data_IF_418368916800
#
_entry.id   IF_418368916800
#
_cell.length_a   1.000
_cell.length_b   1.000
_cell.length_c   1.000
_cell.angle_alpha   90.00
_cell.angle_beta   90.00
_cell.angle_gamma   90.00
#
_symmetry.space_group_name_H-M   'P 1'
#
loop_
_entity.id
_entity.type
_entity.pdbx_description
1 polymer ?
#
# COMPACT_ATOMS: atom_id res chain seq x y z
N UNK A 1 12.64 6.15 21.71
CA UNK A 1 11.44 4.64 21.20
C UNK A 1 11.44 4.86 19.90
N UNK A 2 12.27 4.22 18.99
CA UNK A 2 12.53 4.02 18.08
C UNK A 2 10.84 3.57 17.44
N UNK A 3 10.15 3.92 16.43
CA UNK A 3 8.29 3.88 16.28
C UNK A 3 8.47 2.26 15.19
N UNK A 4 9.25 1.61 15.23
CA UNK A 4 9.54 0.47 14.14
C UNK A 4 7.80 -0.15 14.19
N UNK A 5 7.40 -0.16 12.90
CA UNK A 5 6.31 -0.39 12.13
C UNK A 5 6.19 -2.05 12.96
N UNK A 6 5.24 -2.38 13.39
CA UNK A 6 4.89 -3.83 13.77
C UNK A 6 5.54 -5.02 12.53
N UNK A 7 5.86 -5.72 12.35
CA UNK A 7 7.00 -6.04 11.38
C UNK A 7 5.96 -7.28 10.77
N UNK A 8 4.93 -7.03 11.22
CA UNK A 8 3.44 -7.76 10.66
C UNK A 8 2.30 -7.47 10.04
N UNK A 9 2.01 -6.15 10.55
CA UNK A 9 1.66 -5.04 9.67
C UNK A 9 2.26 -4.65 8.78
N UNK A 10 3.81 -4.35 8.43
CA UNK A 10 4.56 -4.22 6.96
C UNK A 10 4.52 -5.80 6.38
N UNK A 11 4.16 -6.44 6.24
CA UNK A 11 4.38 -7.53 6.09
C UNK A 11 2.65 -7.82 5.15
N UNK A 12 2.06 -7.71 6.39
CA UNK A 12 0.60 -7.40 5.49
C UNK A 12 0.35 -6.22 4.65
N UNK A 13 0.85 -5.22 4.69
CA UNK A 13 0.78 -3.88 3.74
C UNK A 13 1.50 -4.37 2.47
N UNK A 14 2.63 -4.97 2.43
CA UNK A 14 3.84 -5.22 1.52
C UNK A 14 2.68 -6.58 0.43
N UNK A 15 2.14 -7.35 1.03
CA UNK A 15 1.23 -8.75 0.08
C UNK A 15 -0.19 -7.97 0.08
N UNK A 16 -0.49 -6.95 0.67
CA UNK A 16 -1.61 -6.46 -0.45
C UNK A 16 -1.48 -5.50 -0.83
N UNK A 17 -0.18 -4.63 -1.25
CA UNK A 17 -0.19 -3.92 -2.47
C UNK A 17 0.40 -4.63 -3.33
N UNK A 18 1.25 -5.98 -3.53
CA UNK A 18 1.63 -6.93 -4.37
C UNK A 18 0.27 -7.90 -4.95
N UNK A 19 -0.50 -8.25 -4.09
CA UNK A 19 -2.06 -8.80 -4.09
C UNK A 19 -2.80 -8.31 -5.23
N UNK A 20 -2.91 -6.36 -5.15
CA UNK A 20 -3.67 -5.67 -6.01
C UNK A 20 -2.78 -5.41 -7.10
N UNK A 21 -1.34 -5.41 -7.44
CA UNK A 21 -0.77 -5.11 -8.48
C UNK A 21 -0.98 -6.18 -9.51
N UNK A 22 -0.94 -7.89 -8.90
CA UNK A 22 -1.19 -8.46 -9.81
C UNK A 22 -2.59 -8.61 -10.30
N UNK A 23 -3.69 -8.27 -9.33
CA UNK A 23 -5.16 -8.33 -9.72
C UNK A 23 -5.63 -7.18 -10.99
N UNK A 24 -4.81 -5.98 -10.85
CA UNK A 24 -4.39 -5.14 -12.12
C UNK A 24 -4.28 -5.73 -13.28
N UNK A 25 -3.14 -6.35 -13.07
CA UNK A 25 -2.19 -6.85 -14.30
C UNK A 25 -3.73 -7.93 -14.70
N UNK A 26 -4.79 -8.92 -13.92
CA UNK A 26 -5.21 -10.02 -14.43
C UNK A 26 -6.62 -9.11 -14.80
N UNK A 27 -6.51 -7.76 -14.49
CA UNK A 27 -8.06 -7.01 -15.13
C UNK A 27 -9.01 -7.48 -13.97
N UNK A 28 -8.89 -7.91 -12.75
CA UNK A 28 -9.41 -8.26 -11.83
C UNK A 28 -9.72 -6.90 -11.16
N UNK A 29 -10.32 -6.02 -11.38
CA UNK A 29 -10.60 -4.34 -10.48
C UNK A 29 -10.95 -4.63 -9.63
N UNK A 30 -12.41 -5.08 -9.27
CA UNK A 30 -13.05 -5.46 -8.23
C UNK A 30 -12.31 -6.00 -7.52
N UNK A 31 -11.50 -7.35 -7.36
CA UNK A 31 -10.20 -7.96 -6.28
C UNK A 31 -9.26 -6.56 -6.47
N UNK A 32 -8.75 -6.26 -7.03
CA UNK A 32 -7.99 -4.96 -6.74
C UNK A 32 -8.41 -3.48 -5.64
N UNK A 33 -9.91 -2.95 -6.07
CA UNK A 33 -10.58 -2.36 -4.87
C UNK A 33 -10.52 -2.74 -3.54
N UNK A 34 -11.17 -4.18 -3.90
CA UNK A 34 -11.11 -4.92 -2.28
C UNK A 34 -10.00 -5.18 -1.58
N UNK A 35 -8.62 -5.33 -2.24
CA UNK A 35 -7.75 -5.31 -1.85
C UNK A 35 -7.02 -3.82 -1.03
N UNK A 36 -7.33 -2.82 -1.65
CA UNK A 36 -7.11 -1.56 -1.65
C UNK A 36 -7.84 -1.33 -0.33
N UNK A 37 -9.27 -1.49 -0.27
CA UNK A 37 -9.80 -1.11 1.11
C UNK A 37 -9.24 -1.77 1.71
N UNK A 38 -9.18 -3.20 2.12
CA UNK A 38 -8.41 -3.42 2.97
C UNK A 38 -7.33 -3.37 3.34
N UNK A 39 -6.20 -2.83 2.83
CA UNK A 39 -4.96 -2.05 3.26
C UNK A 39 -5.19 -0.64 3.56
N UNK A 40 -6.07 -0.16 3.06
CA UNK A 40 -6.50 1.41 3.99
C UNK A 40 -7.21 1.17 4.78
N UNK A 41 -7.55 -0.15 5.25
CA UNK A 41 -8.07 -0.42 6.79
C UNK A 41 -7.44 -0.45 7.80
N UNK A 42 -6.36 -1.44 7.28
CA UNK A 42 -5.61 -2.34 8.16
C UNK A 42 -4.27 -0.88 8.64
N UNK A 43 -4.02 -0.03 7.25
CA UNK A 43 -3.13 1.63 7.72
C UNK A 43 -3.84 2.23 8.34
N UNK A 44 -5.19 2.41 8.51
CA UNK A 44 -5.85 3.13 9.64
C UNK A 44 -6.09 2.30 11.01
N UNK A 45 -6.06 1.20 11.01
CA UNK A 45 -5.86 0.56 12.51
C UNK A 45 -4.95 0.37 12.97
N UNK A 46 -4.09 -0.04 12.49
CA UNK A 46 -2.44 -0.66 12.56
C UNK A 46 -1.31 -0.01 12.80
N UNK A 47 -1.63 1.47 12.19
CA UNK A 47 -0.25 1.98 11.68
C UNK A 47 -0.58 3.68 12.89
N UNK A 48 0.52 3.88 13.52
CA UNK A 48 -0.02 5.09 13.97
C UNK A 48 -0.15 6.29 13.29
N UNK A 49 -0.46 7.44 13.77
CA UNK A 49 -0.56 8.95 13.01
C UNK A 49 0.85 9.01 12.93
N UNK A 50 1.33 9.27 11.26
CA UNK A 50 2.54 9.69 10.89
C UNK A 50 2.47 9.52 9.52
N UNK A 51 3.63 10.29 8.79
CA UNK A 51 3.82 10.95 7.62
C UNK A 51 3.55 9.37 6.52
N UNK A 52 3.83 8.14 7.20
CA UNK A 52 3.97 6.95 6.52
C UNK A 52 2.52 6.60 6.17
N UNK A 53 1.70 6.77 7.23
CA UNK A 53 0.40 6.10 7.05
C UNK A 53 -0.25 7.37 6.28
N UNK A 54 0.15 8.57 6.72
CA UNK A 54 -0.65 9.27 5.30
C UNK A 54 -0.64 8.96 3.98
N UNK A 55 0.45 8.91 3.82
CA UNK A 55 1.06 8.58 2.70
C UNK A 55 0.34 7.48 1.91
N UNK A 56 0.23 6.40 2.44
CA UNK A 56 -0.39 5.36 2.32
C UNK A 56 -1.93 5.29 2.04
N UNK A 57 -2.45 5.86 2.59
CA UNK A 57 -3.95 6.46 2.82
C UNK A 57 -3.92 7.15 1.65
N UNK A 58 -3.44 8.21 1.06
CA UNK A 58 -3.72 8.67 0.08
C UNK A 58 -3.56 8.63 -1.67
N UNK A 59 -2.30 6.89 -1.17
CA UNK A 59 -1.72 6.03 -2.27
C UNK A 59 -3.43 5.41 -2.60
N UNK A 60 -4.13 4.82 -1.50
CA UNK A 60 -5.10 4.21 -1.56
C UNK A 60 -6.35 5.13 -2.12
N UNK A 61 -6.51 5.79 -1.78
CA UNK A 61 -7.29 7.07 -3.02
C UNK A 61 -6.92 7.30 -3.98
N UNK A 62 -5.94 7.58 -4.83
CA UNK A 62 -5.39 7.87 -5.59
C UNK A 62 -5.70 6.56 -6.42
N UNK A 63 -5.30 4.86 -5.99
CA UNK A 63 -5.55 3.94 -6.89
C UNK A 63 -7.02 4.06 -7.14
N UNK A 64 -8.21 3.91 -6.34
CA UNK A 64 -9.64 3.72 -6.30
C UNK A 64 -9.78 4.63 -7.35
N UNK A 65 -9.22 6.06 -7.81
CA UNK A 65 -9.68 7.34 -8.29
C UNK A 65 -9.00 6.53 -9.48
N UNK A 66 -7.85 6.39 -10.20
CA UNK A 66 -7.78 5.97 -10.91
C UNK A 66 -8.34 4.67 -11.56
N UNK A 67 -8.68 3.64 -10.87
CA UNK A 67 -9.43 2.24 -11.14
C UNK A 67 -11.12 3.13 -11.96
N UNK A 68 -11.29 4.24 -10.94
CA UNK A 68 -12.77 4.61 -11.41
C UNK A 68 -12.94 5.55 -12.93
N UNK A 69 -11.56 5.88 -12.81
CA UNK A 69 -11.54 6.71 -14.12
C UNK A 69 -10.93 5.52 -15.74
N UNK A 70 -11.05 4.57 -15.24
CA UNK A 70 -10.57 3.35 -16.02
C UNK A 70 -9.36 3.47 -16.72
N UNK A 71 -7.93 4.10 -16.25
CA UNK A 71 -6.60 3.92 -15.71
C UNK A 71 -5.75 3.18 -14.95
N UNK A 72 -6.00 1.59 -15.09
CA UNK A 72 -5.42 0.99 -14.40
C UNK A 72 -3.68 0.81 -14.53
N UNK A 73 -3.36 1.88 -15.49
CA UNK A 73 -1.65 1.50 -15.30
C UNK A 73 -1.24 2.80 -14.30
N UNK A 74 -1.65 3.94 -14.06
CA UNK A 74 -1.84 4.86 -12.90
C UNK A 74 -2.17 4.08 -11.57
N UNK A 75 -3.44 3.12 -11.58
CA UNK A 75 -3.55 2.52 -10.39
C UNK A 75 -2.51 1.17 -9.80
N UNK A 76 -1.67 0.62 -11.18
CA UNK A 76 -0.72 0.01 -10.75
C UNK A 76 0.79 0.65 -10.25
N UNK A 77 0.96 2.17 -10.81
CA UNK A 77 2.00 2.45 -10.45
C UNK A 77 1.87 3.11 -9.55
N UNK A 78 0.43 3.89 -8.62
CA UNK A 78 0.21 4.26 -6.99
C UNK A 78 0.35 2.69 -6.48
N UNK A 79 0.25 1.89 -6.79
CA UNK A 79 0.62 0.24 -5.60
C UNK A 79 2.12 0.21 -5.69
N UNK A 80 3.26 0.35 -6.76
CA UNK A 80 4.24 -0.09 -6.94
C UNK A 80 5.15 1.30 -6.25
N UNK A 81 4.81 2.48 -6.24
CA UNK A 81 4.67 3.15 -5.35
C UNK A 81 4.59 3.43 -4.02
N UNK A 82 3.68 2.64 -3.91
CA UNK A 82 3.62 2.47 -2.03
C UNK A 82 4.40 1.11 -1.74
N UNK A 83 4.45 0.21 -2.65
CA UNK A 83 5.68 -0.71 -2.02
C UNK A 83 7.00 -0.51 -2.15
N UNK A 84 7.67 0.25 -2.36
CA UNK A 84 8.72 1.02 -2.62
C UNK A 84 8.97 1.67 -1.55
N UNK A 85 7.47 2.40 -1.29
CA UNK A 85 7.82 3.51 0.63
C UNK A 85 8.08 2.00 1.15
N UNK A 86 7.27 1.04 1.76
CA UNK A 86 7.11 0.19 2.42
C UNK A 86 8.72 -0.63 2.74
N UNK A 87 9.37 -0.92 1.69
CA UNK A 87 10.67 -1.53 1.35
C UNK A 87 11.65 -0.65 1.69
N UNK A 88 11.57 0.81 1.84
CA UNK A 88 12.16 1.81 2.69
C UNK A 88 12.54 1.67 3.82
N UNK A 89 11.44 1.77 4.31
CA UNK A 89 11.11 1.36 6.02
C UNK A 89 11.81 0.07 6.34
N UNK A 90 11.85 -0.79 6.21
CA UNK A 90 12.28 -1.92 6.32
C UNK A 90 13.49 -1.91 6.37
N UNK A 91 14.26 -1.52 5.06
CA UNK A 91 15.92 -0.69 5.02
C UNK A 91 16.14 -0.04 5.69
N UNK A 92 15.18 0.82 6.88
CA UNK A 92 16.05 1.37 7.85
C UNK A 92 17.51 1.19 8.57
N UNK A 93 18.33 2.19 8.55
CA UNK A 93 20.08 1.68 8.98
C UNK A 93 20.33 0.28 9.57
N UNK A 94 20.47 -0.33 8.77
CA UNK A 94 21.04 -1.60 9.57
C UNK A 94 22.43 -0.83 10.09
N UNK A 95 22.69 -0.50 11.45
CA UNK A 95 23.73 -0.09 12.18
C UNK A 95 24.55 -0.97 12.14
N UNK A 96 25.59 -1.33 11.29
CA UNK A 96 26.64 -1.80 11.63
C UNK A 96 27.74 -1.32 12.89
#
# INVERSE_FOLDING_TARGET
>A
MSRDLPSDVHTVLTQLAEAGETAISDVEFDTARQTVATAETVSRNKLPECELRSQLLHGYEQVRTALDNDDPDAAAEYLRAMNRRLAAVDDGPRSD
#
